data_IF_211956170793
#
_entry.id   IF_211956170793
#
_cell.length_a   1.000
_cell.length_b   1.000
_cell.length_c   1.000
_cell.angle_alpha   90.00
_cell.angle_beta   90.00
_cell.angle_gamma   90.00
#
_symmetry.space_group_name_H-M   'P 1'
#
loop_
_entity.id
_entity.type
_entity.pdbx_description
1 polymer ?
#
# COMPACT_ATOMS: atom_id res chain seq x y z
N UNK A 1 -16.83 26.21 -24.30
CA UNK A 1 -17.79 25.11 -24.72
C UNK A 1 -16.49 23.91 -24.94
N UNK A 2 -16.94 23.10 -24.55
CA UNK A 2 -16.19 21.73 -24.34
C UNK A 2 -16.04 21.13 -25.73
N UNK A 3 -14.39 20.99 -25.78
CA UNK A 3 -14.00 19.86 -27.17
C UNK A 3 -14.27 18.75 -27.51
N UNK A 4 -14.70 17.92 -26.39
CA UNK A 4 -15.95 16.66 -27.57
C UNK A 4 -17.40 17.25 -27.04
N UNK A 5 -18.04 18.63 -27.24
CA UNK A 5 -19.41 19.13 -27.23
C UNK A 5 -20.60 18.39 -26.23
N UNK A 6 -19.94 17.69 -24.99
CA UNK A 6 -20.67 16.83 -24.05
C UNK A 6 -19.87 17.14 -22.53
N UNK A 7 -20.86 16.97 -21.59
CA UNK A 7 -20.14 17.01 -20.32
C UNK A 7 -18.72 16.21 -19.77
N UNK A 8 -18.05 15.61 -20.58
CA UNK A 8 -17.04 14.81 -20.18
C UNK A 8 -15.64 16.43 -19.48
N UNK A 9 -15.08 15.67 -18.31
CA UNK A 9 -14.25 16.26 -17.68
C UNK A 9 -13.06 15.51 -18.21
N UNK A 10 -11.77 16.30 -18.48
CA UNK A 10 -10.56 16.24 -18.35
C UNK A 10 -9.98 16.43 -16.97
N UNK A 11 -9.50 15.89 -16.42
CA UNK A 11 -8.86 16.44 -15.37
C UNK A 11 -7.24 15.70 -15.26
N UNK A 12 -6.23 17.00 -15.38
CA UNK A 12 -4.84 16.99 -14.99
C UNK A 12 -4.46 16.68 -13.83
N UNK A 13 -3.76 16.10 -13.17
CA UNK A 13 -3.51 16.04 -11.39
C UNK A 13 -1.81 15.77 -11.52
N UNK A 14 -1.05 16.86 -10.88
CA UNK A 14 0.53 16.69 -10.56
C UNK A 14 0.62 16.48 -8.95
N UNK A 15 1.37 15.69 -8.73
CA UNK A 15 1.72 15.13 -7.35
C UNK A 15 3.10 14.97 -7.25
N UNK A 16 4.00 16.12 -5.68
CA UNK A 16 5.14 15.75 -5.66
C UNK A 16 4.96 15.24 -4.09
N UNK A 17 6.17 15.00 -3.59
CA UNK A 17 6.29 14.25 -2.65
C UNK A 17 7.65 14.13 -1.70
N UNK A 18 8.19 14.47 -0.29
CA UNK A 18 9.12 14.16 0.20
C UNK A 18 9.14 13.28 1.24
N UNK A 19 10.23 12.12 1.29
CA UNK A 19 10.02 11.36 2.16
C UNK A 19 11.04 11.52 3.19
N UNK A 20 11.76 12.03 4.20
CA UNK A 20 12.97 11.83 4.89
C UNK A 20 12.78 11.08 6.22
N UNK A 21 13.74 10.32 6.31
CA UNK A 21 13.50 9.53 7.81
C UNK A 21 14.66 9.64 8.50
N UNK A 22 14.73 10.35 10.10
CA UNK A 22 15.77 10.58 10.42
C UNK A 22 15.89 9.24 11.55
N UNK A 23 17.25 8.34 11.47
CA UNK A 23 17.49 7.90 12.58
C UNK A 23 18.77 8.38 13.46
N UNK A 24 18.73 7.39 14.57
CA UNK A 24 19.68 7.25 15.74
C UNK A 24 21.40 7.07 14.56
N UNK A 25 21.47 6.16 13.72
CA UNK A 25 22.54 5.70 13.22
C UNK A 25 22.78 6.39 11.63
N UNK A 26 22.67 7.23 11.51
CA UNK A 26 23.67 8.27 10.65
C UNK A 26 22.96 8.38 9.21
N UNK A 27 22.56 7.63 8.44
CA UNK A 27 21.89 7.92 7.42
C UNK A 27 20.44 7.61 6.64
N UNK A 28 20.04 8.75 6.65
CA UNK A 28 18.25 8.69 6.26
C UNK A 28 18.18 8.79 4.87
N UNK A 29 17.75 7.74 3.96
CA UNK A 29 17.64 8.10 2.91
C UNK A 29 15.87 8.84 2.46
N UNK A 30 16.54 9.64 1.85
CA UNK A 30 15.45 10.97 1.18
C UNK A 30 14.79 10.15 0.49
N UNK A 31 13.75 10.06 -0.28
CA UNK A 31 12.74 9.81 -1.33
C UNK A 31 12.31 10.93 -1.95
N UNK A 32 12.18 11.42 -3.05
CA UNK A 32 11.44 11.95 -3.82
C UNK A 32 10.30 11.51 -4.55
N UNK A 33 9.18 12.42 -4.25
CA UNK A 33 8.33 11.49 -5.30
C UNK A 33 7.33 12.36 -6.42
N UNK A 34 7.39 11.96 -7.81
CA UNK A 34 6.28 12.98 -8.90
C UNK A 34 5.60 11.49 -9.17
N UNK A 35 4.09 12.26 -9.81
CA UNK A 35 3.15 11.73 -10.16
C UNK A 35 2.33 12.75 -11.68
N UNK A 36 1.86 12.49 -12.49
CA UNK A 36 1.08 13.06 -13.50
C UNK A 36 0.07 11.93 -13.51
N UNK A 37 -1.06 12.39 -13.61
CA UNK A 37 -2.59 11.96 -13.65
C UNK A 37 -3.38 12.46 -14.70
N UNK A 38 -3.60 11.63 -15.85
CA UNK A 38 -4.91 12.82 -17.15
C UNK A 38 -5.87 11.64 -17.09
N UNK A 39 -6.96 11.95 -16.27
CA UNK A 39 -8.04 11.87 -16.27
C UNK A 39 -9.22 12.17 -16.80
N UNK A 40 -9.92 11.43 -17.66
CA UNK A 40 -10.89 11.81 -18.78
C UNK A 40 -12.52 11.01 -17.97
N UNK A 41 -13.25 11.93 -17.43
CA UNK A 41 -14.23 11.37 -16.54
C UNK A 41 -15.81 11.45 -17.61
N UNK A 42 -16.38 10.14 -17.99
CA UNK A 42 -17.20 10.71 -17.99
C UNK A 42 -18.53 10.54 -17.36
N UNK A 43 -19.54 11.26 -17.75
CA UNK A 43 -20.64 11.23 -16.37
C UNK A 43 -21.45 10.39 -16.65
N UNK A 44 -21.22 9.08 -17.06
CA UNK A 44 -21.92 7.75 -17.59
C UNK A 44 -21.30 6.39 -17.02
N UNK A 45 -22.31 5.26 -17.32
CA UNK A 45 -21.76 4.05 -17.37
C UNK A 45 -21.74 4.05 -18.69
N UNK A 46 -20.36 3.76 -19.22
CA UNK A 46 -19.45 3.64 -20.74
C UNK A 46 -19.79 2.29 -20.76
N UNK A 47 -20.56 1.28 -20.77
CA UNK A 47 -20.78 -0.33 -20.13
C UNK A 47 -21.24 -1.13 -20.98
N UNK A 48 -20.90 -2.36 -21.26
CA UNK A 48 -22.09 -3.65 -21.97
C UNK A 48 -22.98 -4.11 -20.84
N UNK A 49 -22.83 -3.80 -19.41
CA UNK A 49 -23.89 -4.11 -18.50
C UNK A 49 -24.75 -3.17 -17.62
N UNK A 50 -26.12 -3.26 -17.07
CA UNK A 50 -27.03 -2.50 -16.53
C UNK A 50 -26.41 -2.74 -14.71
N UNK A 51 -25.72 -1.14 -14.41
CA UNK A 51 -25.58 -1.29 -13.38
C UNK A 51 -27.09 -0.63 -11.86
N UNK A 52 -26.63 -1.16 -10.94
CA UNK A 52 -27.53 -0.21 -9.98
C UNK A 52 -27.31 0.46 -9.36
N UNK A 53 -27.71 2.05 -9.35
CA UNK A 53 -26.89 2.85 -8.88
C UNK A 53 -28.71 4.13 -8.77
N UNK A 54 -28.10 4.82 -7.19
CA UNK A 54 -29.28 5.49 -6.97
C UNK A 54 -29.12 6.70 -7.68
N UNK A 55 -30.14 7.66 -8.65
CA UNK A 55 -29.83 8.30 -9.77
C UNK A 55 -29.92 9.60 -8.52
N UNK A 56 -30.52 9.68 -7.37
CA UNK A 56 -31.30 11.31 -6.78
C UNK A 56 -29.29 11.42 -5.72
N UNK A 57 -28.52 10.71 -6.07
CA UNK A 57 -27.42 11.18 -5.24
C UNK A 57 -26.43 11.80 -5.89
N UNK A 58 -25.32 10.68 -6.78
CA UNK A 58 -24.51 11.02 -7.82
C UNK A 58 -24.53 10.32 -8.99
N UNK A 59 -24.81 11.15 -9.91
CA UNK A 59 -24.49 10.44 -11.46
C UNK A 59 -23.19 9.22 -11.38
N UNK A 60 -23.08 8.38 -11.56
CA UNK A 60 -22.17 7.36 -11.54
C UNK A 60 -21.53 7.56 -13.26
N UNK A 61 -19.83 6.95 -12.74
CA UNK A 61 -19.02 7.75 -13.72
C UNK A 61 -18.22 6.85 -14.30
N UNK A 62 -17.60 6.59 -15.83
CA UNK A 62 -16.39 5.98 -16.20
C UNK A 62 -15.46 6.68 -16.42
N UNK A 63 -14.04 6.58 -15.82
CA UNK A 63 -12.78 7.33 -15.91
C UNK A 63 -12.03 6.07 -16.92
N UNK A 64 -11.37 6.91 -17.70
CA UNK A 64 -9.78 6.31 -18.48
C UNK A 64 -8.92 7.12 -17.48
N UNK A 65 -8.00 6.96 -16.99
CA UNK A 65 -6.76 7.79 -16.25
C UNK A 65 -5.70 7.11 -17.19
N UNK A 66 -4.84 7.97 -16.91
CA UNK A 66 -3.32 7.54 -17.76
C UNK A 66 -2.27 8.34 -16.95
N UNK A 67 -1.69 7.51 -16.05
CA UNK A 67 -0.49 7.89 -15.11
C UNK A 67 0.54 7.63 -15.19
N UNK A 68 1.54 8.28 -14.75
CA UNK A 68 2.90 8.54 -14.56
C UNK A 68 3.77 8.90 -13.09
N UNK A 69 4.27 7.99 -12.60
CA UNK A 69 5.08 7.95 -11.12
C UNK A 69 6.53 7.78 -11.45
N UNK A 70 7.36 8.30 -10.81
CA UNK A 70 8.47 8.18 -10.51
C UNK A 70 9.11 8.50 -9.06
N UNK A 71 9.70 7.19 -8.32
CA UNK A 71 10.15 7.30 -7.08
C UNK A 71 11.64 7.31 -7.36
N UNK A 72 11.96 8.89 -6.63
CA UNK A 72 14.04 8.64 -6.25
C UNK A 72 13.97 8.37 -4.91
N UNK A 73 14.80 7.38 -4.78
CA UNK A 73 15.30 6.61 -3.79
C UNK A 73 16.89 7.11 -3.01
N UNK A 74 16.85 8.29 -2.69
CA UNK A 74 18.02 9.07 -1.84
C UNK A 74 18.92 8.93 -2.90
N UNK A 75 19.18 8.57 -4.06
CA UNK A 75 20.55 8.30 -5.20
C UNK A 75 20.81 7.00 -5.36
N UNK A 76 20.53 5.90 -5.02
CA UNK A 76 20.59 4.47 -5.07
C UNK A 76 19.90 4.08 -6.52
N UNK A 77 18.40 4.25 -6.46
CA UNK A 77 17.74 4.20 -7.86
C UNK A 77 16.36 4.74 -8.20
N UNK A 78 16.03 4.96 -9.11
CA UNK A 78 14.42 5.08 -9.74
C UNK A 78 13.70 4.43 -9.80
N UNK A 79 12.47 4.18 -9.43
CA UNK A 79 11.00 3.30 -9.68
C UNK A 79 10.40 4.46 -10.96
N UNK A 80 9.54 4.07 -11.89
CA UNK A 80 8.96 4.03 -12.82
C UNK A 80 7.60 3.48 -12.73
N UNK A 81 6.11 4.61 -12.98
CA UNK A 81 5.38 3.51 -12.92
C UNK A 81 4.40 3.81 -13.84
N UNK A 82 4.15 3.10 -15.22
CA UNK A 82 3.33 3.91 -15.73
C UNK A 82 2.28 3.38 -16.09
N UNK A 83 0.68 3.45 -15.80
CA UNK A 83 -0.25 3.02 -15.29
C UNK A 83 -1.57 3.76 -16.54
N UNK A 84 -2.31 2.33 -17.26
CA UNK A 84 -3.32 2.84 -18.00
C UNK A 84 -4.94 2.22 -17.10
N UNK A 85 -6.10 2.95 -16.49
CA UNK A 85 -6.99 1.91 -16.09
C UNK A 85 -8.26 2.26 -16.62
N UNK A 86 -9.19 2.11 -16.80
CA UNK A 86 -10.11 2.18 -17.51
C UNK A 86 -11.76 1.54 -16.22
N UNK A 87 -12.76 2.57 -16.00
CA UNK A 87 -13.46 1.70 -14.63
C UNK A 87 -14.47 2.55 -14.40
N UNK A 88 -15.31 1.77 -13.82
CA UNK A 88 -16.61 2.63 -13.12
C UNK A 88 -16.33 3.00 -11.61
N UNK A 89 -17.46 4.08 -11.72
CA UNK A 89 -17.44 4.31 -10.01
C UNK A 89 -19.17 4.88 -10.15
N UNK A 90 -19.75 4.07 -8.99
CA UNK A 90 -21.22 4.28 -8.76
C UNK A 90 -21.54 4.03 -7.47
N UNK A 91 -22.45 5.09 -6.43
CA UNK A 91 -23.23 5.30 -5.87
C UNK A 91 -24.22 4.26 -5.39
N UNK A 92 -24.61 2.92 -4.67
CA UNK A 92 -25.28 2.23 -4.46
C UNK A 92 -26.65 3.01 -4.17
N UNK A 93 -26.17 4.03 -2.58
CA UNK A 93 -26.96 4.80 -1.67
C UNK A 93 -26.23 5.34 -0.96
N UNK A 94 -26.47 6.42 -0.11
CA UNK A 94 -26.15 7.29 0.90
C UNK A 94 -24.57 6.40 1.71
N UNK A 95 -24.55 5.24 1.79
CA UNK A 95 -23.28 4.49 2.90
C UNK A 95 -22.91 3.64 1.62
N UNK A 96 -22.92 3.29 0.33
CA UNK A 96 -22.50 2.49 -0.19
C UNK A 96 -22.31 3.09 -1.74
N UNK A 97 -20.48 2.75 -1.50
CA UNK A 97 -20.26 2.95 -3.12
C UNK A 97 -18.94 1.67 -3.28
N UNK A 98 -19.37 1.92 -5.10
CA UNK A 98 -18.34 0.96 -5.65
C UNK A 98 -17.44 1.32 -6.95
N UNK A 99 -16.46 0.53 -6.69
CA UNK A 99 -15.30 0.96 -8.13
C UNK A 99 -15.54 -0.39 -8.45
N UNK A 100 -15.45 -0.33 -9.91
CA UNK A 100 -14.99 -1.63 -10.76
C UNK A 100 -14.27 -0.87 -11.70
N UNK A 101 -12.46 -1.55 -11.86
CA UNK A 101 -11.50 -1.25 -12.78
C UNK A 101 -11.75 -2.75 -13.33
N UNK A 102 -12.50 -2.71 -14.81
CA UNK A 102 -12.37 -4.39 -15.31
C UNK A 102 -11.22 -4.50 -15.99
N UNK A 103 -9.91 -3.30 -16.30
CA UNK A 103 -8.92 -3.26 -16.55
C UNK A 103 -7.77 -2.13 -16.60
N UNK A 104 -7.12 -3.10 -16.44
CA UNK A 104 -5.32 -2.21 -15.32
C UNK A 104 -4.36 -2.78 -16.55
N UNK A 105 -3.44 -1.77 -16.96
CA UNK A 105 -2.33 -2.02 -17.03
C UNK A 105 -1.04 -1.19 -16.39
N UNK A 106 -0.35 -1.65 -15.73
CA UNK A 106 0.34 -0.98 -14.67
C UNK A 106 2.04 -2.02 -14.89
N UNK A 107 2.71 -0.79 -15.81
CA UNK A 107 4.75 -1.19 -16.21
C UNK A 107 5.26 -0.43 -14.77
N UNK A 108 5.78 -1.52 -14.12
CA UNK A 108 6.48 -1.26 -13.48
C UNK A 108 7.69 -1.22 -13.73
N UNK A 109 9.16 -0.36 -13.40
CA UNK A 109 9.90 -0.29 -13.81
C UNK A 109 12.02 0.72 -13.61
N UNK A 110 12.61 -0.22 -13.63
CA UNK A 110 14.01 0.77 -12.98
C UNK A 110 14.89 0.80 -14.21
N UNK A 111 15.21 2.08 -14.64
CA UNK A 111 15.83 2.02 -15.61
C UNK A 111 17.76 1.83 -15.25
N UNK A 112 18.42 1.01 -16.04
CA UNK A 112 19.61 0.96 -15.56
C UNK A 112 20.43 2.33 -15.69
N UNK A 113 20.26 3.22 -16.22
CA UNK A 113 21.20 4.28 -15.88
C UNK A 113 20.76 5.22 -14.79
N UNK A 114 19.36 4.65 -14.17
CA UNK A 114 19.22 5.49 -12.88
C UNK A 114 19.85 4.93 -11.36
N UNK A 115 20.44 4.01 -11.80
CA UNK A 115 21.22 3.20 -10.40
C UNK A 115 22.30 3.89 -10.17
N UNK A 116 22.59 4.16 -9.07
CA UNK A 116 24.04 5.25 -8.40
C UNK A 116 25.00 3.99 -8.04
N UNK A 117 26.15 4.23 -8.08
CA UNK A 117 27.41 3.76 -7.51
C UNK A 117 27.18 3.15 -6.10
N UNK A 118 26.61 4.16 -5.54
CA UNK A 118 26.40 3.31 -4.10
C UNK A 118 25.36 2.39 -3.91
N UNK A 119 24.28 1.68 -5.05
CA UNK A 119 24.22 0.02 -4.79
C UNK A 119 25.37 -0.55 -5.26
N UNK A 120 25.99 -0.05 -6.37
CA UNK A 120 27.00 -1.17 -6.33
C UNK A 120 28.05 -1.53 -5.47
N UNK A 121 28.16 -0.34 -4.45
CA UNK A 121 29.32 -0.12 -3.26
C UNK A 121 28.53 -1.19 -2.41
N UNK A 122 27.21 -1.19 -2.05
CA UNK A 122 26.41 -1.89 -0.71
C UNK A 122 26.62 -3.45 -1.01
N UNK A 123 26.72 -3.60 -2.24
CA UNK A 123 26.76 -5.30 -3.34
C UNK A 123 28.20 -5.80 -2.97
N UNK A 124 28.79 -5.19 -2.97
CA UNK A 124 30.30 -5.50 -3.42
C UNK A 124 30.90 -5.15 -1.16
N UNK A 125 30.47 -4.77 -0.56
CA UNK A 125 30.51 -4.54 0.62
C UNK A 125 30.55 -5.72 1.67
N UNK A 126 31.43 -6.27 2.54
CA UNK A 126 31.79 -7.87 2.74
C UNK A 126 30.52 -7.70 3.88
N UNK A 127 30.60 -6.13 4.55
CA UNK A 127 29.89 -6.43 6.19
C UNK A 127 28.55 -6.03 5.79
N UNK A 128 27.85 -5.98 4.35
CA UNK A 128 26.49 -6.59 4.57
C UNK A 128 26.01 -7.77 3.99
N UNK A 129 24.70 -7.82 5.24
CA UNK A 129 24.43 -9.42 5.04
C UNK A 129 23.76 -9.78 4.04
N UNK A 130 24.38 -11.11 3.54
CA UNK A 130 23.52 -11.32 2.11
C UNK A 130 22.27 -10.94 1.74
N UNK A 131 21.19 -11.38 2.94
CA UNK A 131 19.68 -11.00 2.70
C UNK A 131 19.39 -9.37 1.88
N UNK A 132 19.83 -8.87 2.59
CA UNK A 132 20.08 -7.40 2.16
C UNK A 132 20.80 -7.11 0.85
N UNK A 133 21.87 -7.69 0.68
CA UNK A 133 21.55 -7.79 -0.86
C UNK A 133 21.61 -8.27 -1.66
N UNK A 134 20.89 -9.77 -1.52
CA UNK A 134 19.69 -10.25 -2.07
C UNK A 134 18.54 -9.35 -2.47
N UNK A 135 17.97 -8.60 -1.17
CA UNK A 135 16.96 -7.93 -1.63
C UNK A 135 16.98 -6.75 -2.48
N UNK A 136 18.52 -5.89 -2.23
CA UNK A 136 19.01 -4.80 -3.91
C UNK A 136 19.10 -5.61 -4.59
N UNK A 137 19.27 -6.53 -5.47
CA UNK A 137 19.38 -7.07 -6.37
C UNK A 137 18.20 -7.59 -7.12
N UNK A 138 17.11 -8.15 -6.02
CA UNK A 138 15.97 -8.19 -6.76
C UNK A 138 14.51 -7.20 -7.16
N UNK A 139 15.06 -5.92 -6.18
CA UNK A 139 13.97 -4.77 -6.40
C UNK A 139 15.17 -3.82 -7.24
N UNK A 140 16.22 -3.77 -7.57
CA UNK A 140 17.11 -2.88 -8.43
C UNK A 140 17.09 -4.19 -9.86
N UNK A 141 17.82 -4.78 -9.80
CA UNK A 141 17.83 -5.13 -11.26
C UNK A 141 16.66 -6.71 -11.97
N UNK A 142 15.45 -6.97 -10.71
CA UNK A 142 14.56 -8.05 -11.07
C UNK A 142 13.12 -7.54 -10.67
N UNK A 143 12.98 -6.05 -10.70
CA UNK A 143 11.54 -5.37 -10.23
C UNK A 143 10.83 -4.89 -11.92
N UNK A 144 11.47 -5.29 -13.13
CA UNK A 144 10.59 -5.15 -14.13
C UNK A 144 9.07 -6.13 -14.34
N UNK A 145 7.83 -5.38 -14.19
CA UNK A 145 7.34 -6.27 -14.14
C UNK A 145 5.58 -5.08 -14.61
N UNK A 146 5.08 -6.42 -15.70
CA UNK A 146 3.69 -5.85 -15.70
C UNK A 146 2.65 -6.80 -15.23
N UNK A 147 1.64 -5.53 -14.69
CA UNK A 147 1.00 -5.83 -14.28
C UNK A 147 -1.10 -5.33 -14.49
N UNK A 148 -1.00 -6.69 -15.47
CA UNK A 148 -2.68 -6.53 -16.00
C UNK A 148 -3.62 -7.01 -15.05
N UNK A 149 -4.50 -6.27 -14.33
CA UNK A 149 -5.07 -6.47 -13.53
C UNK A 149 -6.72 -6.25 -13.77
N UNK A 150 -7.66 -6.56 -13.16
CA UNK A 150 -8.84 -6.09 -12.46
C UNK A 150 -9.10 -5.90 -11.06
N UNK A 151 -9.91 -5.23 -10.82
CA UNK A 151 -10.00 -4.42 -9.10
C UNK A 151 -11.53 -4.03 -9.08
N UNK A 152 -11.72 -4.56 -7.69
CA UNK A 152 -13.21 -4.27 -7.25
C UNK A 152 -13.21 -3.70 -6.00
N UNK A 153 -13.54 -2.38 -5.77
CA UNK A 153 -13.42 -1.51 -4.72
C UNK A 153 -15.28 -1.49 -3.91
N UNK A 154 -15.25 -2.14 -2.79
CA UNK A 154 -16.56 -1.72 -2.11
C UNK A 154 -16.07 -0.86 -1.18
N UNK A 155 -17.00 0.09 -0.69
CA UNK A 155 -16.76 0.87 0.21
C UNK A 155 -18.61 1.32 1.05
N UNK A 156 -18.34 0.98 2.16
CA UNK A 156 -19.25 1.36 2.80
C UNK A 156 -18.73 2.59 4.36
N UNK A 157 -19.84 3.28 4.63
CA UNK A 157 -19.54 4.70 5.41
C UNK A 157 -21.24 4.87 5.96
N UNK A 158 -20.53 4.81 7.37
CA UNK A 158 -22.26 4.72 7.74
C UNK A 158 -22.78 6.48 7.49
N UNK A 159 -23.58 7.17 7.84
CA UNK A 159 -24.63 8.48 7.29
C UNK A 159 -24.03 9.48 8.38
N UNK A 160 -23.21 10.32 7.57
CA UNK A 160 -22.26 11.69 8.36
C UNK A 160 -23.31 12.26 9.23
N UNK A 161 -25.19 12.41 8.94
CA UNK A 161 -26.06 12.54 10.28
C UNK A 161 -26.50 12.15 11.04
N UNK A 162 -26.12 10.42 11.13
CA UNK A 162 -26.68 10.06 11.75
C UNK A 162 -26.25 10.13 13.62
N UNK A 163 -27.45 9.86 14.29
CA UNK A 163 -27.24 10.27 15.89
C UNK A 163 -26.71 8.95 16.83
N UNK A 164 -26.56 7.59 15.88
CA UNK A 164 -25.87 6.56 16.54
C UNK A 164 -24.31 6.80 17.09
N UNK A 165 -24.42 6.23 18.35
CA UNK A 165 -23.54 6.40 18.65
C UNK A 165 -22.44 5.24 18.36
N UNK A 166 -22.28 4.78 17.35
CA UNK A 166 -21.91 3.49 16.75
C UNK A 166 -21.25 4.17 15.00
N UNK A 167 -20.20 4.29 14.65
CA UNK A 167 -20.24 4.84 13.13
C UNK A 167 -19.46 3.74 12.48
N UNK A 168 -19.53 2.94 11.18
CA UNK A 168 -18.45 2.16 10.31
C UNK A 168 -17.79 2.69 9.35
N UNK A 169 -16.55 2.44 9.24
CA UNK A 169 -15.94 2.83 7.94
C UNK A 169 -15.30 1.72 7.17
N UNK A 170 -15.84 1.08 6.22
CA UNK A 170 -15.03 -0.37 5.40
C UNK A 170 -14.85 -0.43 3.94
N UNK A 171 -13.80 -0.31 4.16
CA UNK A 171 -13.29 -0.19 2.14
C UNK A 171 -12.72 -1.99 2.45
N UNK A 172 -13.38 -2.55 1.13
CA UNK A 172 -12.82 -3.80 0.76
C UNK A 172 -12.38 -4.07 -0.83
N UNK A 173 -10.87 -4.55 -0.97
CA UNK A 173 -10.87 -4.71 -2.22
C UNK A 173 -10.60 -6.16 -2.88
N UNK A 174 -10.61 -6.25 -3.76
CA UNK A 174 -10.46 -7.19 -4.41
C UNK A 174 -9.51 -7.35 -6.14
N UNK A 175 -8.26 -8.18 -6.12
CA UNK A 175 -7.83 -7.57 -7.08
C UNK A 175 -7.58 -9.07 -7.58
N UNK A 176 -7.45 -9.16 -9.12
CA UNK A 176 -6.85 -10.52 -9.59
C UNK A 176 -6.19 -10.31 -11.07
N UNK A 177 -4.86 -10.65 -11.11
CA UNK A 177 -3.60 -9.90 -12.35
C UNK A 177 -3.24 -11.54 -12.52
N UNK A 178 -3.09 -11.06 -14.06
CA UNK A 178 -2.09 -11.94 -15.19
C UNK A 178 -3.50 -12.95 -15.84
N UNK A 179 -4.17 -12.84 -15.84
CA UNK A 179 -5.04 -13.92 -15.87
C UNK A 179 -5.26 -14.28 -17.81
N UNK A 180 -5.63 -12.71 -17.81
CA UNK A 180 -5.76 -12.43 -19.37
C UNK A 180 -4.06 -12.33 -20.43
N UNK A 181 -3.07 -12.23 -19.62
CA UNK A 181 -2.06 -12.10 -20.45
C UNK A 181 -1.47 -13.60 -20.40
N UNK A 182 -1.97 -14.72 -19.75
CA UNK A 182 -1.62 -16.49 -19.43
C UNK A 182 -1.96 -16.83 -20.20
N UNK A 183 -3.40 -16.39 -20.72
CA UNK A 183 -4.30 -16.73 -22.15
C UNK A 183 -3.31 -16.54 -23.46
N UNK A 184 -2.73 -15.41 -23.49
CA UNK A 184 -2.27 -15.18 -25.01
C UNK A 184 -0.31 -15.57 -24.85
N UNK A 185 -0.31 -15.02 -23.86
CA UNK A 185 1.24 -14.97 -23.59
C UNK A 185 2.08 -16.14 -22.53
N UNK A 186 2.71 -17.45 -23.40
CA UNK A 186 2.68 -18.18 -22.84
C UNK A 186 4.51 -18.91 -22.79
N UNK A 187 4.99 -17.86 -23.59
CA UNK A 187 6.73 -17.99 -23.70
C UNK A 187 7.42 -17.46 -22.72
N UNK A 188 8.60 -18.28 -22.47
CA UNK A 188 9.34 -17.95 -21.10
C UNK A 188 10.50 -16.80 -21.77
N UNK A 189 11.01 -15.81 -21.10
CA UNK A 189 11.84 -14.96 -21.21
C UNK A 189 12.97 -15.63 -21.06
N UNK A 190 14.55 -14.67 -22.51
CA UNK A 190 15.57 -15.70 -22.24
C UNK A 190 15.83 -15.97 -20.54
N UNK A 191 16.44 -14.80 -19.78
CA UNK A 191 17.13 -14.28 -18.48
C UNK A 191 15.81 -14.98 -17.38
N UNK A 192 14.84 -15.03 -17.61
CA UNK A 192 13.36 -15.36 -16.41
C UNK A 192 12.57 -16.54 -17.02
N UNK A 193 12.18 -17.43 -15.95
CA UNK A 193 11.27 -18.34 -16.47
C UNK A 193 10.39 -18.37 -16.33
N UNK A 194 9.61 -16.78 -15.85
CA UNK A 194 8.34 -16.14 -15.89
C UNK A 194 8.18 -16.01 -17.62
N UNK A 195 7.19 -16.12 -17.76
CA UNK A 195 6.43 -15.70 -19.31
C UNK A 195 6.48 -14.00 -19.08
N UNK A 196 6.74 -13.62 -20.53
CA UNK A 196 6.77 -12.01 -20.94
C UNK A 196 5.98 -11.43 -21.90
N UNK A 197 6.01 -10.37 -21.79
CA UNK A 197 5.21 -9.44 -23.07
C UNK A 197 6.19 -8.31 -23.11
N UNK A 198 6.78 -8.33 -24.80
CA UNK A 198 7.84 -7.42 -25.18
C UNK A 198 9.08 -7.53 -24.37
N UNK A 199 9.59 -8.23 -23.61
CA UNK A 199 10.52 -8.70 -23.02
C UNK A 199 10.48 -8.42 -21.48
N UNK A 200 9.05 -8.52 -21.00
CA UNK A 200 9.00 -7.68 -19.32
C UNK A 200 8.12 -9.26 -19.18
N UNK A 201 8.13 -9.46 -17.70
CA UNK A 201 7.82 -10.36 -17.09
C UNK A 201 6.48 -9.80 -16.67
N UNK A 202 5.40 -10.67 -16.68
CA UNK A 202 3.84 -10.69 -16.18
C UNK A 202 3.36 -10.94 -14.92
N UNK A 203 3.38 -10.37 -13.59
CA UNK A 203 2.26 -10.50 -12.54
C UNK A 203 1.38 -11.81 -12.87
N UNK A 204 1.10 -12.47 -11.90
CA UNK A 204 0.19 -13.08 -11.72
C UNK A 204 -0.22 -13.74 -10.36
N UNK A 205 -1.65 -12.71 -9.90
CA UNK A 205 -2.31 -13.18 -8.68
C UNK A 205 -3.38 -12.65 -8.29
N UNK A 206 -3.54 -13.36 -6.75
CA UNK A 206 -5.27 -12.70 -6.66
C UNK A 206 -4.86 -12.16 -5.09
N UNK A 207 -5.83 -11.20 -4.89
CA UNK A 207 -5.40 -9.78 -3.99
C UNK A 207 -6.49 -9.65 -3.31
N UNK A 208 -6.89 -9.68 -2.27
CA UNK A 208 -7.64 -9.43 -1.23
C UNK A 208 -7.47 -8.69 0.12
N UNK A 209 -8.08 -7.26 0.26
CA UNK A 209 -7.91 -6.69 1.47
C UNK A 209 -9.53 -5.93 1.94
N UNK A 210 -9.35 -6.30 3.19
CA UNK A 210 -10.45 -5.15 4.01
C UNK A 210 -9.58 -3.78 4.75
N UNK A 211 -9.99 -2.63 4.80
CA UNK A 211 -10.04 -2.05 6.27
C UNK A 211 -11.23 -1.27 6.32
N UNK A 212 -11.39 -2.08 8.53
CA UNK A 212 -12.78 -1.98 8.72
C UNK A 212 -12.14 -0.78 9.99
N UNK A 213 -13.02 0.76 10.42
CA UNK A 213 -12.45 1.20 11.26
C UNK A 213 -14.17 1.58 11.92
N UNK A 214 -13.94 1.36 13.65
CA UNK A 214 -15.27 1.63 13.84
C UNK A 214 -15.01 2.78 15.04
N UNK A 215 -15.89 3.44 15.19
CA UNK A 215 -15.98 4.25 15.90
C UNK A 215 -16.97 4.10 17.07
N UNK A 216 -17.32 4.12 18.58
CA UNK A 216 -17.77 3.91 19.55
C UNK A 216 -18.00 5.42 20.19
N UNK A 217 -18.90 6.31 20.45
CA UNK A 217 -19.04 7.35 21.37
C UNK A 217 -19.75 6.73 23.07
N UNK A 218 -18.88 6.73 23.90
CA UNK A 218 -18.96 6.43 25.01
C UNK A 218 -19.47 7.57 26.18
N UNK A 219 -19.12 8.61 25.38
CA UNK A 219 -19.82 9.86 26.23
C UNK A 219 -19.95 11.09 25.43
N UNK A 220 -19.95 12.26 24.95
CA UNK A 220 -20.09 13.40 24.64
C UNK A 220 -18.46 13.91 24.32
N UNK A 221 -17.85 13.71 25.40
CA UNK A 221 -16.23 14.08 24.83
C UNK A 221 -15.28 12.73 24.63
N UNK A 222 -15.92 11.57 24.89
CA UNK A 222 -15.38 10.57 24.68
C UNK A 222 -15.47 9.35 23.85
N UNK A 223 -14.65 8.98 22.92
CA UNK A 223 -14.87 8.05 21.72
C UNK A 223 -13.77 7.56 21.53
N UNK A 224 -13.80 5.69 21.76
CA UNK A 224 -13.52 4.31 21.56
C UNK A 224 -13.31 4.50 19.99
N UNK A 225 -11.92 4.55 19.46
CA UNK A 225 -11.59 4.40 17.79
C UNK A 225 -11.26 3.27 17.63
N UNK A 226 -11.74 2.30 16.87
CA UNK A 226 -10.60 0.97 16.12
C UNK A 226 -10.58 0.96 14.68
N UNK A 227 -9.48 0.14 14.16
CA UNK A 227 -9.06 0.39 12.78
C UNK A 227 -8.55 -1.12 12.88
N UNK A 228 -9.22 -1.86 12.02
CA UNK A 228 -8.73 -3.61 11.53
C UNK A 228 -8.13 -3.44 10.47
N UNK A 229 -7.31 -3.85 9.62
CA UNK A 229 -6.49 -4.12 8.80
C UNK A 229 -6.37 -5.96 8.37
N UNK A 230 -6.83 -6.27 7.59
CA UNK A 230 -6.65 -7.89 6.82
C UNK A 230 -5.96 -7.51 5.37
N UNK A 231 -4.84 -8.12 4.79
CA UNK A 231 -4.56 -8.40 3.14
C UNK A 231 -4.12 -9.45 3.03
N UNK A 232 -4.10 -10.47 1.98
CA UNK A 232 -3.37 -11.48 1.70
C UNK A 232 -3.45 -11.11 -0.22
N UNK A 233 -1.99 -11.67 -0.41
CA UNK A 233 -2.04 -11.70 -2.00
C UNK A 233 -1.16 -12.76 -2.37
N UNK A 234 -1.98 -13.59 -3.17
CA UNK A 234 -1.74 -14.67 -3.48
C UNK A 234 -0.97 -15.28 -4.66
N UNK A 235 0.37 -15.55 -5.04
CA UNK A 235 1.35 -15.46 -6.36
C UNK A 235 0.36 -16.60 -6.84
N UNK A 236 0.40 -17.01 -7.90
CA UNK A 236 0.09 -17.40 -8.93
C UNK A 236 0.63 -18.21 -10.21
N UNK A 237 0.91 -19.21 -11.00
CA UNK A 237 0.76 -19.49 -12.06
C UNK A 237 1.93 -19.12 -12.64
N UNK A 238 1.87 -17.41 -13.95
CA UNK A 238 3.35 -16.92 -13.64
C UNK A 238 4.21 -16.93 -12.65
N UNK A 239 3.68 -16.31 -11.81
CA UNK A 239 4.18 -16.04 -10.20
C UNK A 239 4.41 -16.70 -9.12
N UNK A 240 4.01 -18.06 -8.96
CA UNK A 240 4.17 -19.16 -8.57
C UNK A 240 5.63 -19.13 -7.58
N UNK A 241 5.17 -19.14 -6.88
CA UNK A 241 7.18 -18.75 -5.74
C UNK A 241 7.30 -17.35 -5.94
N UNK A 242 7.12 -17.05 -6.13
CA UNK A 242 7.66 -15.23 -5.71
C UNK A 242 6.61 -14.79 -4.97
N UNK A 243 7.10 -13.78 -4.70
CA UNK A 243 6.06 -12.15 -3.96
C UNK A 243 5.43 -11.61 -5.04
N UNK A 244 3.84 -10.83 -4.75
CA UNK A 244 3.30 -10.35 -5.91
C UNK A 244 4.23 -9.24 -6.25
N UNK A 245 4.18 -8.02 -7.12
CA UNK A 245 4.63 -7.09 -7.29
C UNK A 245 5.04 -6.11 -6.11
N UNK A 246 6.55 -5.26 -6.20
CA UNK A 246 6.34 -4.57 -4.94
C UNK A 246 5.72 -3.42 -4.90
N UNK A 247 5.00 -3.06 -5.59
CA UNK A 247 3.93 -1.94 -5.94
C UNK A 247 2.35 -2.26 -5.42
N UNK A 248 2.44 -3.65 -5.18
CA UNK A 248 0.98 -4.43 -4.48
C UNK A 248 1.39 -4.93 -3.21
N UNK A 249 2.53 -4.97 -2.83
CA UNK A 249 2.54 -5.52 -1.44
C UNK A 249 2.42 -4.47 -0.58
N UNK A 250 2.25 -5.06 1.07
CA UNK A 250 2.03 -4.60 2.00
C UNK A 250 2.97 -3.91 3.11
N UNK A 251 3.34 -3.56 3.56
CA UNK A 251 3.52 -2.27 4.69
C UNK A 251 3.04 -2.16 6.07
N UNK A 252 4.22 -2.25 6.97
CA UNK A 252 3.33 -1.79 8.63
C UNK A 252 4.62 -1.12 9.40
N UNK A 253 4.48 -0.38 10.02
CA UNK A 253 5.43 0.69 10.54
C UNK A 253 4.78 2.51 10.42
N UNK A 254 5.27 3.37 11.21
CA UNK A 254 5.47 4.68 11.27
C UNK A 254 3.89 5.18 11.21
N UNK A 255 3.80 6.42 11.51
CA UNK A 255 2.60 7.33 12.32
C UNK A 255 0.81 7.34 11.53
N UNK A 256 0.58 6.83 10.32
CA UNK A 256 -0.44 6.03 9.92
C UNK A 256 -0.83 4.71 10.11
N UNK A 257 0.27 4.15 10.83
CA UNK A 257 0.07 2.10 10.85
C UNK A 257 0.65 2.07 13.09
N UNK A 258 1.70 1.30 12.78
CA UNK A 258 2.41 1.23 14.55
C UNK A 258 2.89 2.26 14.12
N UNK A 259 2.91 3.11 15.47
CA UNK A 259 3.31 4.38 15.37
C UNK A 259 4.77 4.38 16.28
N UNK A 260 5.26 3.26 17.48
CA UNK A 260 6.08 2.86 17.98
C UNK A 260 7.32 2.21 17.04
N UNK A 261 7.09 1.96 15.66
CA UNK A 261 8.35 1.80 14.67
C UNK A 261 8.38 2.61 13.63
N UNK A 262 9.17 2.83 12.55
CA UNK A 262 9.38 3.39 11.80
C UNK A 262 9.08 2.83 10.49
N UNK A 263 8.41 3.84 9.54
CA UNK A 263 7.75 3.37 8.02
C UNK A 263 8.67 2.28 7.75
N UNK A 264 7.21 1.33 7.39
CA UNK A 264 8.40 -0.12 7.03
C UNK A 264 9.19 -0.60 7.23
N UNK A 265 9.52 -0.45 8.28
CA UNK A 265 10.28 -1.34 9.16
C UNK A 265 10.11 -2.96 10.03
N UNK A 266 8.39 -2.82 9.65
CA UNK A 266 8.18 -4.51 10.79
C UNK A 266 8.04 -5.09 9.44
N UNK A 267 8.47 -6.35 9.23
CA UNK A 267 8.29 -7.51 8.56
C UNK A 267 9.20 -7.36 7.19
N UNK A 268 9.07 -8.53 6.69
CA UNK A 268 8.08 -9.76 6.94
C UNK A 268 8.38 -10.41 8.10
N UNK A 269 7.45 -11.22 8.81
CA UNK A 269 7.83 -12.49 10.36
C UNK A 269 8.80 -11.41 11.10
N UNK A 270 9.22 -12.10 11.23
CA UNK A 270 10.26 -12.02 12.53
C UNK A 270 11.22 -11.40 11.52
N UNK A 271 11.73 -11.08 10.72
CA UNK A 271 12.66 -10.42 10.12
C UNK A 271 12.43 -8.49 10.17
N UNK A 272 13.50 -8.31 11.12
CA UNK A 272 13.43 -6.49 10.83
C UNK A 272 14.58 -5.81 10.44
N UNK A 273 14.90 -4.74 10.34
CA UNK A 273 16.49 -4.04 9.71
C UNK A 273 16.59 -3.23 10.69
N UNK A 274 15.86 -3.13 12.25
CA UNK A 274 16.36 -2.35 13.08
C UNK A 274 17.30 -2.85 14.23
N UNK A 275 17.90 -4.26 13.87
CA UNK A 275 19.03 -4.59 14.43
C UNK A 275 20.40 -5.19 13.71
N UNK A 276 20.64 -4.31 12.41
CA UNK A 276 21.43 -4.24 11.41
C UNK A 276 22.38 -2.97 11.46
N UNK A 277 23.04 -2.75 12.23
CA UNK A 277 23.95 -1.57 12.75
C UNK A 277 24.55 -1.52 11.23
N UNK A 278 24.59 0.16 11.19
CA UNK A 278 25.96 0.40 9.99
C UNK A 278 25.44 0.57 8.85
N UNK A 279 24.17 0.15 8.08
CA UNK A 279 24.11 0.09 6.21
C UNK A 279 23.23 0.74 6.12
N UNK A 280 23.34 1.32 4.65
CA UNK A 280 22.20 2.32 4.17
C UNK A 280 20.50 1.38 4.50
N UNK A 281 19.95 1.88 5.18
CA UNK A 281 18.72 1.37 5.25
C UNK A 281 17.46 1.19 4.57
N UNK A 282 17.82 -0.35 3.99
CA UNK A 282 17.06 -0.29 3.08
C UNK A 282 15.25 -0.56 3.20
N UNK A 283 14.93 -0.12 2.23
CA UNK A 283 13.48 0.66 3.17
C UNK A 283 12.05 0.14 2.98
N UNK A 284 12.73 -1.33 2.53
CA UNK A 284 11.04 -2.14 2.14
C UNK A 284 10.73 -3.49 3.01
N UNK A 285 10.15 -3.12 3.94
CA UNK A 285 9.47 -4.45 4.93
C UNK A 285 8.42 -4.95 4.30
N UNK A 286 8.54 -5.29 2.59
CA UNK A 286 7.11 -5.87 2.01
C UNK A 286 6.33 -7.11 2.55
N UNK A 287 5.18 -7.30 2.24
CA UNK A 287 4.84 -8.53 2.46
C UNK A 287 3.46 -9.02 1.29
N UNK A 288 3.28 -10.04 1.44
CA UNK A 288 1.85 -10.29 0.46
C UNK A 288 0.95 -10.09 1.58
N UNK A 289 0.91 -10.56 2.68
CA UNK A 289 0.20 -11.11 3.86
C UNK A 289 0.60 -9.84 4.55
N UNK A 290 -0.66 -9.13 5.06
CA UNK A 290 -0.92 -8.02 6.45
C UNK A 290 -1.94 -8.37 7.31
N UNK A 291 -1.72 -7.82 8.94
CA UNK A 291 -2.63 -7.85 9.94
C UNK A 291 -2.17 -7.00 10.48
N UNK A 292 -3.13 -6.06 10.96
CA UNK A 292 -2.76 -4.74 11.56
C UNK A 292 -4.42 -4.15 12.47
N UNK A 293 -4.30 -3.87 13.37
CA UNK A 293 -5.08 -3.30 14.74
C UNK A 293 -4.70 -2.58 15.44
N UNK A 294 -5.31 -1.15 15.73
CA UNK A 294 -5.19 -0.07 16.46
C UNK A 294 -6.00 0.45 17.10
N UNK A 295 -6.04 0.78 18.48
CA UNK A 295 -7.24 1.13 19.28
C UNK A 295 -6.91 2.43 19.70
N UNK A 296 -8.00 3.22 20.26
CA UNK A 296 -7.50 4.64 20.56
C UNK A 296 -8.60 5.16 21.05
N UNK A 297 -8.39 5.24 22.79
CA UNK A 297 -9.47 6.34 23.43
C UNK A 297 -9.03 7.49 23.32
N UNK A 298 -10.14 8.42 23.11
CA UNK A 298 -9.80 9.71 22.63
C UNK A 298 -10.79 10.43 23.45
N UNK A 299 -10.29 11.15 23.95
CA UNK A 299 -10.83 12.53 25.08
C UNK A 299 -10.77 13.72 24.20
N UNK A 300 -11.96 14.53 23.78
CA UNK A 300 -12.20 16.11 23.62
C UNK A 300 -12.09 16.59 24.93
N UNK A 301 -11.01 17.55 25.02
CA UNK A 301 -10.95 18.62 25.97
C UNK A 301 -11.57 20.07 25.70
N UNK A 302 -11.65 20.29 24.10
CA UNK A 302 -12.36 21.70 23.78
C UNK A 302 -12.68 21.50 22.35
N UNK A 303 -13.46 22.08 21.67
CA UNK A 303 -13.96 21.82 20.50
C UNK A 303 -12.75 21.75 19.29
N UNK A 304 -11.13 21.96 19.85
CA UNK A 304 -9.74 22.06 18.74
C UNK A 304 -9.11 21.32 19.72
N UNK A 305 -8.97 20.94 20.91
CA UNK A 305 -8.14 19.72 21.26
C UNK A 305 -8.43 18.65 21.80
N UNK A 306 -7.81 17.61 21.46
CA UNK A 306 -8.04 16.53 21.89
C UNK A 306 -6.80 15.52 22.11
N UNK A 307 -6.89 14.46 23.18
CA UNK A 307 -6.14 13.60 23.96
C UNK A 307 -6.63 12.35 22.96
N UNK A 308 -5.53 11.62 23.14
CA UNK A 308 -4.95 10.06 22.56
C UNK A 308 -4.69 9.18 23.30
N UNK A 309 -5.14 7.72 24.00
CA UNK A 309 -4.01 6.90 24.35
C UNK A 309 -4.45 5.88 23.19
N UNK A 310 -3.40 5.18 22.74
CA UNK A 310 -3.24 4.06 22.54
C UNK A 310 -2.38 2.97 21.89
N UNK A 311 -3.23 1.65 21.40
CA UNK A 311 -2.30 0.29 21.46
C UNK A 311 -2.29 0.17 19.69
N UNK A 312 -0.89 -0.04 19.21
CA UNK A 312 -1.09 -0.41 17.71
C UNK A 312 -0.27 -1.90 18.04
N UNK A 313 -1.29 -2.54 16.86
CA UNK A 313 -0.62 -3.84 16.86
C UNK A 313 -0.41 -4.14 15.13
N UNK A 314 0.72 -5.45 14.97
CA UNK A 314 0.56 -5.79 13.34
C UNK A 314 1.83 -6.34 12.81
N UNK A 315 2.26 -6.89 11.62
CA UNK A 315 2.91 -7.31 10.92
C UNK A 315 2.72 -7.32 9.33
N UNK A 316 3.95 -7.92 8.69
CA UNK A 316 3.36 -8.44 7.38
C UNK A 316 4.13 -9.75 7.31
N UNK A 317 3.40 -10.05 6.13
CA UNK A 317 4.39 -11.95 6.06
C UNK A 317 4.66 -12.00 4.15
N UNK A 318 5.68 -12.81 3.97
CA UNK A 318 4.98 -13.40 2.82
C UNK A 318 4.54 -14.93 2.57
N UNK A 319 3.90 -15.19 1.78
CA UNK A 319 3.01 -16.22 1.63
C UNK A 319 3.53 -17.43 1.19
N UNK A 320 4.87 -17.04 0.29
CA UNK A 320 5.76 -18.20 0.02
C UNK A 320 7.02 -18.02 1.05
N UNK A 321 7.64 -19.00 1.32
CA UNK A 321 8.93 -19.01 1.82
C UNK A 321 10.26 -18.86 0.56
N UNK A 322 10.98 -18.05 0.90
CA UNK A 322 11.37 -17.20 -0.43
C UNK A 322 12.73 -17.72 -0.06
N UNK A 323 13.94 -17.83 -0.52
CA UNK A 323 15.02 -18.36 -0.13
C UNK A 323 16.20 -17.37 -0.55
N UNK A 324 15.97 -15.96 -0.12
CA UNK A 324 16.42 -14.57 0.06
C UNK A 324 16.23 -14.40 1.74
N UNK A 325 15.34 -15.19 2.59
CA UNK A 325 15.55 -15.22 4.08
C UNK A 325 16.04 -16.21 4.27
N UNK A 326 16.90 -16.13 5.48
CA UNK A 326 17.32 -17.83 6.33
C UNK A 326 16.51 -17.82 7.00
N UNK A 327 16.21 -19.39 7.02
CA UNK A 327 14.60 -20.38 7.47
C UNK A 327 13.29 -19.47 7.57
N UNK A 328 12.07 -20.14 7.73
CA UNK A 328 10.83 -20.25 7.70
C UNK A 328 10.31 -18.70 8.66
N UNK A 329 11.25 -17.75 8.73
CA UNK A 329 11.09 -16.99 9.59
C UNK A 329 10.13 -15.41 8.72
N UNK A 330 10.04 -15.59 7.74
CA UNK A 330 9.28 -14.64 6.70
C UNK A 330 7.72 -14.69 6.79
N UNK A 331 7.90 -16.49 6.30
CA UNK A 331 6.65 -17.06 5.93
C UNK A 331 5.41 -17.05 7.16
N UNK A 332 4.20 -16.81 6.54
CA UNK A 332 2.84 -16.59 6.94
C UNK A 332 2.44 -17.97 7.79
N UNK A 333 2.53 -17.87 9.21
CA UNK A 333 2.75 -19.66 9.33
C UNK A 333 1.36 -19.97 10.91
N UNK A 334 1.38 -20.56 11.26
CA UNK A 334 -0.14 -21.39 12.67
C UNK A 334 1.02 -20.26 13.58
N UNK A 335 2.67 -19.70 13.87
CA UNK A 335 2.83 -18.71 15.05
C UNK A 335 2.96 -17.12 14.18
N UNK A 336 1.82 -17.00 13.24
CA UNK A 336 2.08 -15.58 13.22
C UNK A 336 1.79 -14.67 14.12
N UNK A 337 1.23 -15.25 15.51
CA UNK A 337 0.29 -14.35 16.61
C UNK A 337 1.73 -13.93 17.51
N UNK A 338 2.73 -14.94 17.63
CA UNK A 338 4.27 -14.86 18.52
C UNK A 338 5.01 -13.96 17.48
N UNK A 339 4.75 -12.85 16.18
CA UNK A 339 5.37 -12.24 15.27
C UNK A 339 4.92 -10.99 15.32
N UNK A 340 3.94 -10.76 15.84
CA UNK A 340 3.13 -9.31 15.72
C UNK A 340 3.75 -8.34 16.74
N UNK A 341 4.04 -7.50 15.97
CA UNK A 341 4.58 -6.18 16.83
C UNK A 341 3.56 -5.30 17.40
N UNK A 342 4.19 -4.77 18.36
CA UNK A 342 2.81 -4.01 19.65
C UNK A 342 3.55 -3.01 19.79
N UNK A 343 3.52 -1.67 19.42
CA UNK A 343 3.45 -0.53 20.36
C UNK A 343 2.32 0.44 21.05
N UNK A 344 2.62 1.20 21.90
CA UNK A 344 1.65 2.28 22.48
C UNK A 344 1.98 3.48 22.68
N UNK A 345 1.29 3.94 23.28
CA UNK A 345 1.66 5.73 23.28
C UNK A 345 0.48 6.23 23.94
N UNK A 346 0.96 7.96 23.49
CA UNK A 346 -0.48 8.45 23.89
C UNK A 346 -0.05 10.15 22.36
N UNK A 347 -1.20 10.56 22.62
CA UNK A 347 -0.94 11.76 21.58
C UNK A 347 -1.97 12.97 21.65
N UNK A 348 -1.52 13.74 21.03
CA UNK A 348 -2.70 14.94 21.46
C UNK A 348 -2.87 15.73 19.74
N UNK A 349 -3.63 16.07 19.60
CA UNK A 349 -4.76 16.41 18.24
C UNK A 349 -5.15 17.83 18.15
N UNK A 350 -5.16 18.64 17.51
CA UNK A 350 -5.08 19.95 17.21
C UNK A 350 -6.29 19.85 15.75
N UNK A 351 -7.77 20.07 16.24
CA UNK A 351 -8.30 19.74 14.85
C UNK A 351 -9.51 21.09 14.84
N UNK A 352 -8.49 21.61 13.74
CA UNK A 352 -8.91 23.30 13.18
C UNK A 352 -10.19 23.26 11.96
N UNK A 353 -10.52 22.48 11.89
CA UNK A 353 -11.83 22.02 10.76
C UNK A 353 -11.55 21.71 9.59
N UNK A 354 -10.44 22.57 8.99
CA UNK A 354 -9.76 22.11 7.13
C UNK A 354 -8.41 21.52 7.45
N UNK A 355 -7.51 21.46 8.98
CA UNK A 355 -6.49 20.95 8.86
C UNK A 355 -6.55 20.09 10.56
N UNK A 356 -5.73 19.20 10.37
CA UNK A 356 -5.43 18.17 11.99
C UNK A 356 -3.80 18.29 12.38
N UNK A 357 -3.55 18.81 12.95
CA UNK A 357 -2.20 18.71 14.07
C UNK A 357 -2.01 17.32 14.53
N UNK A 358 -1.42 16.22 14.56
CA UNK A 358 -0.77 15.35 15.58
C UNK A 358 0.15 15.13 16.11
N UNK A 359 0.19 15.16 16.98
CA UNK A 359 1.57 14.74 17.54
C UNK A 359 1.32 13.51 19.07
N UNK A 360 2.31 12.59 18.43
CA UNK A 360 2.23 11.75 18.86
C UNK A 360 3.42 11.13 19.49
N UNK A 361 3.74 10.38 20.60
CA UNK A 361 4.91 9.48 21.06
C UNK A 361 4.55 8.45 21.57
N UNK A 362 4.96 7.59 21.09
CA UNK A 362 5.28 5.78 20.71
C UNK A 362 6.24 5.01 21.92
N UNK A 363 5.68 3.92 22.18
CA UNK A 363 6.68 3.24 22.58
C UNK A 363 6.76 1.57 21.92
N UNK A 364 7.42 0.94 21.49
CA UNK A 364 7.17 -0.50 21.36
C UNK A 364 6.74 -1.11 22.82
N UNK A 365 6.35 -2.40 22.67
CA UNK A 365 5.98 -3.03 23.89
C UNK A 365 6.35 -4.55 23.12
N UNK A 366 6.49 -4.64 21.99
CA UNK A 366 6.69 -6.09 21.54
C UNK A 366 7.47 -5.34 20.36
N UNK A 367 8.80 -6.11 20.27
CA UNK A 367 9.53 -6.21 18.96
C UNK A 367 9.31 -7.68 18.45
N UNK A 368 9.43 -7.57 17.24
CA UNK A 368 8.96 -8.91 16.68
C UNK A 368 9.95 -9.99 15.84
N UNK A 369 11.91 -9.26 16.85
CA UNK A 369 12.50 -9.63 16.38
C UNK A 369 13.57 -10.10 17.88
N UNK A 370 14.98 -10.83 17.52
CA UNK A 370 15.57 -10.55 18.48
C UNK A 370 16.60 -9.24 18.45
N UNK A 371 16.61 -8.69 19.61
CA UNK A 371 17.30 -7.39 19.52
C UNK A 371 19.20 -7.73 20.17
#
# INVERSE_FOLDING_TARGET
>A
RNALRRAELLTINANAGIEFQVGAAGEGITNYRYGLDATLSFPRLVAPFRFKYDQRQALPKSNLTLGYQTILRGGLYRINSAQTTFGYAWRQNQQVEHGFIPFSINYVFVPQNSIGDRVFDILADPDVQPIIKAQYQNTVFKSDQLILSSLYTFNYNSPARSNSANMFRITANAEVAGNVASLFFRKPLETDPRNGIFGVSYAQYFRVDANATYYRRLASNLTLANRFFAGVGIPYGNSKGYQIPFTKQYFVGGSNSIRAFRPRAIGPGLFTRDTIRNLPSYQEGGGDIRLEANTELRLKFTKYLEGAVFVDAGNVWTYYDLATFEGNVEQFSSNFYKQIAIGTGVGIRIDLSYFLIRLDVATPLRKPYKT
#
